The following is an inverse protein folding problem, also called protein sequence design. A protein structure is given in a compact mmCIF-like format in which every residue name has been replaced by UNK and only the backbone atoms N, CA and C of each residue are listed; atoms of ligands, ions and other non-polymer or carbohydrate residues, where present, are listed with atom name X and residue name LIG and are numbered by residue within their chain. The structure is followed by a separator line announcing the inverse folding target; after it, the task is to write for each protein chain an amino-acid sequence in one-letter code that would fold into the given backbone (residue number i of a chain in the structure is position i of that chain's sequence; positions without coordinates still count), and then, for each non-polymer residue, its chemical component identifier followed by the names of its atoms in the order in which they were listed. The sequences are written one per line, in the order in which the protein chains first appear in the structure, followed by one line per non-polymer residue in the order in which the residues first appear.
data_IF_144893665608
#
_entry.id   IF_144893665608
#
_cell.length_a   1.000
_cell.length_b   1.000
_cell.length_c   1.000
_cell.angle_alpha   90.00
_cell.angle_beta   90.00
_cell.angle_gamma   90.00
#
_symmetry.space_group_name_H-M   'P 1'
#
loop_
_entity.id
_entity.type
_entity.pdbx_description
1 polymer ?
#
# COMPACT_ATOMS: atom_id res chain seq x y z
N UNK A 1 4.69 2.13 23.48
CA UNK A 1 5.37 2.48 22.21
C UNK A 1 4.19 2.03 21.15
N UNK A 2 3.58 1.49 20.76
CA UNK A 2 2.91 1.00 19.60
C UNK A 2 1.55 1.86 19.12
N UNK A 3 1.60 3.03 19.74
CA UNK A 3 0.14 3.79 19.48
C UNK A 3 0.76 5.33 17.86
N UNK A 4 2.01 5.39 17.98
CA UNK A 4 2.82 6.06 16.62
C UNK A 4 2.72 5.54 15.37
N UNK A 5 3.24 4.12 15.74
CA UNK A 5 3.48 3.07 14.59
C UNK A 5 2.30 2.82 13.74
N UNK A 6 1.06 2.69 14.57
CA UNK A 6 -0.03 2.93 14.21
C UNK A 6 -0.77 3.75 13.87
N UNK A 7 -0.97 4.94 13.99
CA UNK A 7 -1.14 6.38 13.69
C UNK A 7 -0.73 6.56 12.16
N UNK A 8 0.69 6.53 12.10
CA UNK A 8 2.01 6.49 10.71
C UNK A 8 1.19 5.43 9.47
N UNK A 9 1.01 4.25 10.20
CA UNK A 9 0.17 3.33 9.26
C UNK A 9 -0.90 3.54 8.86
N UNK A 10 -1.93 4.65 9.78
CA UNK A 10 -3.42 4.87 9.17
C UNK A 10 -2.98 5.76 8.42
N UNK A 11 -2.55 6.43 8.49
CA UNK A 11 -2.18 8.12 7.34
C UNK A 11 -1.59 7.22 6.74
N UNK A 12 -0.86 6.78 6.11
CA UNK A 12 -0.06 6.16 5.38
C UNK A 12 -0.89 5.12 4.57
N UNK A 13 -2.29 4.35 4.97
CA UNK A 13 -3.17 3.80 4.49
C UNK A 13 -4.16 4.72 3.57
N UNK A 14 -4.45 6.05 3.88
CA UNK A 14 -4.97 6.89 3.62
C UNK A 14 -4.28 7.87 2.45
N UNK A 15 -3.02 7.42 2.37
CA UNK A 15 -2.15 7.72 1.26
C UNK A 15 -2.01 7.31 0.33
N UNK A 16 -2.02 5.61 0.67
CA UNK A 16 -2.05 4.54 -0.88
C UNK A 16 -3.22 4.36 -1.11
N UNK A 17 -4.70 4.42 -0.37
CA UNK A 17 -5.60 4.15 -0.83
C UNK A 17 -6.01 5.21 -2.14
N UNK A 18 -5.56 7.12 -1.89
CA UNK A 18 -5.93 7.72 -2.41
C UNK A 18 -4.88 8.06 -3.36
N UNK A 19 -3.71 7.32 -3.55
CA UNK A 19 -2.88 7.02 -4.84
C UNK A 19 -2.98 5.84 -5.83
N UNK A 20 -4.02 4.69 -5.03
CA UNK A 20 -4.54 3.98 -6.28
C UNK A 20 -5.39 4.77 -7.02
N UNK A 21 -6.51 5.30 -6.20
CA UNK A 21 -7.75 5.97 -6.89
C UNK A 21 -7.69 6.72 -8.20
N UNK A 22 -6.00 7.74 -8.04
CA UNK A 22 -6.19 8.27 -8.68
C UNK A 22 -5.92 8.02 -10.51
N UNK A 23 -5.13 6.85 -10.58
CA UNK A 23 -4.87 6.42 -12.10
C UNK A 23 -6.87 5.46 -12.63
N UNK A 24 -7.44 4.91 -11.51
CA UNK A 24 -8.49 4.91 -12.04
C UNK A 24 -9.44 5.92 -12.49
N UNK A 25 -9.27 6.68 -11.85
CA UNK A 25 -10.20 8.30 -11.87
C UNK A 25 -9.55 8.55 -13.08
N UNK A 26 -8.47 8.81 -13.75
CA UNK A 26 -7.78 9.13 -15.08
C UNK A 26 -8.13 8.65 -15.89
N UNK A 27 -7.87 7.15 -16.39
CA UNK A 27 -7.70 6.26 -16.71
C UNK A 27 -9.45 5.60 -18.06
N UNK A 28 -10.16 5.84 -16.96
CA UNK A 28 -11.87 5.77 -17.34
C UNK A 28 -11.89 4.30 -17.62
N UNK A 29 -11.26 3.38 -17.40
CA UNK A 29 -11.12 2.14 -18.13
C UNK A 29 -9.91 1.28 -17.71
N UNK A 30 -10.68 0.09 -16.63
CA UNK A 30 -9.84 -0.78 -16.07
C UNK A 30 -8.76 -1.44 -16.28
N UNK A 31 -8.75 -1.57 -17.83
CA UNK A 31 -8.26 -3.07 -18.65
C UNK A 31 -6.71 -2.85 -18.40
N UNK A 32 -6.05 -2.17 -18.65
CA UNK A 32 -4.53 -2.46 -18.50
C UNK A 32 -3.15 -2.46 -17.38
N UNK A 33 -3.99 -1.94 -16.53
CA UNK A 33 -3.41 -1.57 -15.34
C UNK A 33 -3.57 -2.61 -13.86
N UNK A 34 -4.50 -3.15 -14.14
CA UNK A 34 -5.58 -3.73 -13.01
C UNK A 34 -4.67 -5.00 -12.02
N UNK A 35 -3.65 -5.47 -12.83
CA UNK A 35 -3.11 -6.80 -12.29
C UNK A 35 -1.84 -6.25 -11.49
N UNK A 36 -1.22 -5.58 -11.61
CA UNK A 36 0.00 -4.94 -10.97
C UNK A 36 -0.75 -4.33 -9.94
N UNK A 37 -1.99 -2.80 -10.17
CA UNK A 37 -2.44 -2.68 -8.88
C UNK A 37 -3.01 -3.35 -8.18
N UNK A 38 -3.54 -4.79 -8.91
CA UNK A 38 -4.24 -5.83 -7.55
C UNK A 38 -3.27 -6.09 -6.68
N UNK A 39 -2.27 -6.45 -7.25
CA UNK A 39 -0.71 -7.59 -6.95
C UNK A 39 -0.25 -6.15 -5.59
N UNK A 40 0.00 -5.27 -5.87
CA UNK A 40 0.27 -3.92 -5.20
C UNK A 40 -0.82 -3.73 -3.31
N UNK A 41 -2.21 -4.01 -4.23
CA UNK A 41 -3.15 -3.76 -3.23
C UNK A 41 -3.25 -5.18 -1.85
N UNK A 42 -2.97 -6.32 -2.72
CA UNK A 42 -3.02 -7.49 -2.14
C UNK A 42 -1.68 -7.81 -0.94
N UNK A 43 -0.57 -7.30 -1.52
CA UNK A 43 1.04 -7.31 -0.70
C UNK A 43 0.32 -5.88 -0.07
N UNK A 44 -0.18 -5.19 -0.05
CA UNK A 44 -0.51 -4.49 1.16
C UNK A 44 -1.05 -4.34 2.20
N UNK A 45 -2.52 -5.14 2.06
CA UNK A 45 -3.28 -5.64 2.32
C UNK A 45 -2.72 -6.44 3.20
N UNK A 46 -1.59 -7.60 3.19
CA UNK A 46 -1.29 -8.68 3.70
C UNK A 46 -0.26 -7.96 4.78
N UNK A 47 0.49 -6.97 4.59
CA UNK A 47 1.22 -5.92 5.39
C UNK A 47 0.50 -5.68 6.44
N UNK A 48 -0.66 -4.69 6.29
CA UNK A 48 -1.90 -4.28 7.07
C UNK A 48 -2.40 -5.33 7.76
N UNK A 49 -2.77 -6.27 7.28
CA UNK A 49 -3.22 -7.84 8.43
C UNK A 49 -1.90 -8.43 9.50
N UNK A 50 -0.39 -8.15 8.85
CA UNK A 50 0.73 -8.67 9.72
C UNK A 50 0.95 -7.56 10.71
N UNK A 51 0.44 -6.32 10.78
CA UNK A 51 0.73 -5.29 11.39
C UNK A 51 -0.21 -5.08 13.13
N UNK A 52 -1.49 -6.11 13.11
CA UNK A 52 -2.28 -6.41 13.72
C UNK A 52 -1.24 -7.89 14.25
N UNK A 53 -0.38 -8.31 13.87
CA UNK A 53 0.53 -9.76 14.35
C UNK A 53 1.61 -9.02 15.21
N UNK A 54 1.61 -9.24 16.63
CA UNK A 54 2.86 -8.61 16.89
C UNK A 54 4.28 -8.74 16.86
N UNK A 55 3.88 -10.69 16.54
CA UNK A 55 5.32 -11.72 15.68
C UNK A 55 5.66 -11.08 14.57
N UNK A 56 5.30 -10.08 13.54
CA UNK A 56 4.92 -10.08 12.23
C UNK A 56 4.72 -9.02 12.07
N UNK A 57 5.17 -8.00 13.58
CA UNK A 57 4.55 -6.45 12.88
C UNK A 57 5.80 -5.93 11.68
N UNK A 58 7.23 -6.29 11.89
CA UNK A 58 8.35 -5.95 11.21
C UNK A 58 8.14 -6.11 9.63
N UNK A 59 7.18 -7.61 9.95
CA UNK A 59 6.82 -7.97 8.01
C UNK A 59 6.32 -7.34 7.81
N UNK A 60 4.62 -6.95 8.47
CA UNK A 60 4.06 -6.72 8.00
C UNK A 60 4.53 -4.89 7.42
N UNK A 61 5.48 -4.14 8.15
CA UNK A 61 6.04 -2.87 7.64
C UNK A 61 6.83 -3.20 6.26
N UNK A 62 7.29 -3.89 6.04
CA UNK A 62 7.96 -4.16 4.89
C UNK A 62 6.94 -4.45 3.70
N UNK A 63 5.88 -5.16 4.04
CA UNK A 63 4.89 -5.33 3.03
C UNK A 63 3.79 -3.91 2.45
N UNK A 64 3.92 -3.75 3.87
CA UNK A 64 3.23 -1.84 3.33
C UNK A 64 3.93 -0.74 2.64
N UNK A 65 5.41 -1.38 3.29
CA UNK A 65 6.05 0.30 2.51
C UNK A 65 7.14 -0.41 1.24
N UNK A 66 6.76 -1.78 0.65
CA UNK A 66 7.70 -2.45 -0.77
C UNK A 66 6.39 -1.52 -1.91
N UNK A 67 5.07 -1.90 -2.16
CA UNK A 67 4.37 -1.80 -2.80
C UNK A 67 4.25 0.40 -3.40
N UNK A 68 4.88 0.85 -2.14
CA UNK A 68 5.14 2.45 -2.54
C UNK A 68 6.26 2.86 -2.76
N UNK A 69 7.11 2.01 -2.39
CA UNK A 69 8.68 1.84 -3.16
C UNK A 69 8.43 2.09 -4.53
N UNK A 70 8.02 0.86 -5.04
CA UNK A 70 7.72 0.78 -6.40
C UNK A 70 7.06 1.36 -7.21
N UNK A 71 5.87 2.03 -6.54
CA UNK A 71 4.91 2.98 -7.08
C UNK A 71 5.96 4.39 -7.25
N UNK A 72 6.71 4.58 -6.26
CA UNK A 72 7.85 6.02 -6.44
C UNK A 72 8.79 5.81 -8.06
N UNK A 73 9.38 4.28 -7.74
CA UNK A 73 9.98 4.10 -8.85
C UNK A 73 9.14 4.14 -10.50
N UNK A 74 7.94 3.79 -10.45
CA UNK A 74 7.14 3.52 -11.92
C UNK A 74 6.59 5.05 -12.13
N UNK A 75 5.83 5.73 -11.15
CA UNK A 75 5.21 6.95 -11.63
C UNK A 75 5.93 8.46 -11.38
N UNK A 76 7.70 8.27 -10.70
CA UNK A 76 8.69 9.52 -10.25
C UNK A 76 9.79 9.61 -11.18
N UNK A 77 9.66 8.30 -11.61
CA UNK A 77 11.69 8.24 -11.95
C UNK A 77 11.28 7.54 -13.46
#
# INVERSE_FOLDING_TARGET
MFKIYRIVHIIWTAIFAFYVSIPILESGSLEKTLYVDALFVLLWILGVIFLFIKKLTKIGFIFTILPLLYAIVLFVL
#
